data_IF_724597734165
#
_entry.id   IF_724597734165
#
_cell.length_a   1.000
_cell.length_b   1.000
_cell.length_c   1.000
_cell.angle_alpha   90.00
_cell.angle_beta   90.00
_cell.angle_gamma   90.00
#
_symmetry.space_group_name_H-M   'P 1'
#
loop_
_entity.id
_entity.type
_entity.pdbx_description
1 polymer ?
#
# COMPACT_ATOMS: atom_id res chain seq x y z
N UNK A 1 -11.39 4.95 3.92
CA UNK A 1 -11.00 6.23 4.18
C UNK A 1 -9.30 6.01 4.03
N UNK A 2 -8.84 4.98 4.48
CA UNK A 2 -7.43 4.95 3.99
C UNK A 2 -7.23 5.18 2.97
N UNK A 3 -7.67 3.90 1.67
CA UNK A 3 -7.19 4.61 0.47
C UNK A 3 -7.28 5.70 -0.19
N UNK A 4 -8.27 6.37 0.52
CA UNK A 4 -8.39 7.64 -0.22
C UNK A 4 -7.38 8.78 0.30
N UNK A 5 -6.63 8.33 1.52
CA UNK A 5 -5.78 8.68 2.41
C UNK A 5 -4.32 9.22 1.05
N UNK A 6 -4.22 8.29 1.02
CA UNK A 6 -2.61 7.32 0.23
C UNK A 6 -2.85 7.94 -1.04
N UNK A 7 -4.24 7.93 -1.74
CA UNK A 7 -4.37 8.17 -3.02
C UNK A 7 -3.93 10.15 -3.50
N UNK A 8 -4.61 10.26 -2.41
CA UNK A 8 -4.55 12.09 -2.58
C UNK A 8 -2.89 12.22 -2.27
N UNK A 9 -2.22 11.64 -1.31
CA UNK A 9 -0.59 11.61 -0.91
C UNK A 9 -0.15 11.41 -1.72
N UNK A 10 -0.82 10.17 -2.82
CA UNK A 10 0.24 10.10 -4.34
C UNK A 10 -0.06 10.62 -4.96
N UNK A 11 -0.82 11.81 -5.10
CA UNK A 11 -1.32 12.25 -5.70
C UNK A 11 -2.16 11.10 -7.15
N UNK A 12 -2.78 10.29 -7.13
CA UNK A 12 -2.67 9.10 -7.85
C UNK A 12 -4.66 9.20 -7.56
N UNK A 13 -5.47 8.21 -8.48
CA UNK A 13 -6.76 7.71 -8.76
C UNK A 13 -6.65 6.62 -7.49
N UNK A 14 -7.93 6.29 -7.28
CA UNK A 14 -7.93 5.53 -6.27
C UNK A 14 -7.76 3.55 -6.80
N UNK A 15 -8.13 3.72 -8.08
CA UNK A 15 -8.09 2.88 -9.42
C UNK A 15 -6.31 2.55 -9.27
N UNK A 16 -5.42 3.92 -9.69
CA UNK A 16 -4.01 3.33 -9.57
C UNK A 16 -3.73 3.28 -8.45
N UNK A 17 -3.93 4.12 -7.21
CA UNK A 17 -3.31 3.27 -6.18
C UNK A 17 -3.55 2.33 -6.03
N UNK A 18 -4.47 1.50 -5.36
CA UNK A 18 -5.11 -0.01 -5.28
C UNK A 18 -4.27 -1.02 -6.16
N UNK A 19 -4.21 -0.17 -7.71
CA UNK A 19 -2.88 -1.70 -7.65
C UNK A 19 -1.69 -1.34 -7.90
N UNK A 20 -1.07 -0.39 -7.54
CA UNK A 20 0.37 -0.31 -7.13
C UNK A 20 0.82 -1.16 -5.85
N UNK A 21 -0.50 -0.68 -4.76
CA UNK A 21 -0.49 -1.32 -3.45
C UNK A 21 -0.52 -2.96 -3.76
N UNK A 22 -1.51 -3.47 -4.79
CA UNK A 22 -1.16 -4.51 -5.17
C UNK A 22 -0.21 -5.18 -5.32
N UNK A 23 0.61 -4.31 -6.53
CA UNK A 23 1.86 -5.23 -6.91
C UNK A 23 2.74 -5.00 -6.12
N UNK A 24 2.89 -4.19 -5.49
CA UNK A 24 4.12 -4.40 -4.11
C UNK A 24 3.64 -5.49 -3.10
N UNK A 25 2.38 -5.51 -2.74
CA UNK A 25 2.15 -6.97 -1.67
C UNK A 25 2.60 -7.86 -2.64
N UNK A 26 2.39 -7.94 -3.59
CA UNK A 26 2.70 -9.57 -4.05
C UNK A 26 4.04 -9.24 -4.40
N UNK A 27 4.90 -8.99 -4.69
CA UNK A 27 5.81 -8.46 -4.55
C UNK A 27 6.94 -9.22 -2.74
N UNK A 28 5.37 -8.85 -2.32
CA UNK A 28 6.34 -8.98 -0.86
C UNK A 28 7.13 -7.75 -0.65
N UNK A 29 7.17 -6.85 -0.64
CA UNK A 29 7.97 -5.50 -0.50
C UNK A 29 7.50 -4.70 1.01
N UNK A 30 6.02 -4.84 0.94
CA UNK A 30 5.27 -4.34 1.85
C UNK A 30 4.31 -5.22 2.29
N UNK A 31 3.37 -4.74 3.16
CA UNK A 31 1.94 -5.27 3.10
C UNK A 31 1.33 -4.01 4.36
N UNK A 32 0.11 -4.18 3.87
CA UNK A 32 -0.88 -3.79 4.22
C UNK A 32 -2.03 -3.73 5.06
N UNK A 33 -2.22 -2.72 5.52
CA UNK A 33 -3.09 -3.21 6.90
C UNK A 33 -4.28 -1.92 7.24
N UNK A 34 -5.35 -2.23 6.67
CA UNK A 34 -6.25 -1.16 6.34
C UNK A 34 -6.94 -0.72 7.45
N UNK A 35 -7.05 -1.50 8.53
CA UNK A 35 -7.84 -1.54 9.97
C UNK A 35 -6.59 -0.77 11.02
N UNK A 36 -5.32 -0.68 10.88
CA UNK A 36 -4.68 -0.19 11.54
C UNK A 36 -4.28 1.43 10.72
N UNK A 37 -4.55 1.34 9.52
CA UNK A 37 -4.49 2.43 8.87
C UNK A 37 -2.52 2.37 8.38
N UNK A 38 -2.24 1.26 8.41
CA UNK A 38 -0.16 1.62 8.41
C UNK A 38 -0.14 0.52 6.77
N UNK A 39 1.14 0.75 5.88
CA UNK A 39 1.87 0.38 5.45
C UNK A 39 3.40 -0.26 6.02
N UNK A 40 3.46 -1.41 5.67
CA UNK A 40 5.05 -1.75 6.34
C UNK A 40 5.55 -2.51 5.62
N UNK A 41 7.18 -2.12 5.53
CA UNK A 41 8.16 -3.17 4.58
C UNK A 41 8.44 -4.04 5.23
N UNK A 42 8.46 -5.24 3.87
CA UNK A 42 8.66 -6.59 4.34
C UNK A 42 10.40 -7.12 4.69
N UNK A 43 10.93 -7.26 5.84
CA UNK A 43 12.29 -7.25 5.69
C UNK A 43 12.69 -8.46 5.42
N UNK A 44 13.75 -8.73 4.59
CA UNK A 44 14.03 -10.46 3.99
C UNK A 44 14.77 -10.86 5.41
N UNK A 45 14.48 -12.25 5.30
CA UNK A 45 14.57 -13.46 6.21
C UNK A 45 16.12 -13.43 5.66
N UNK A 46 17.28 -13.40 6.69
CA UNK A 46 18.67 -13.07 6.08
C UNK A 46 18.78 -15.26 6.32
#
# INVERSE_FOLDING_TARGET
>A
RFLAIISYQMGLSDRTTMKYLRDLEELDFIVVDEEAGVIREVKPVE
#
